data_IF_675254542322
#
_entry.id   IF_675254542322
#
_cell.length_a   1.000
_cell.length_b   1.000
_cell.length_c   1.000
_cell.angle_alpha   90.00
_cell.angle_beta   90.00
_cell.angle_gamma   90.00
#
_symmetry.space_group_name_H-M   'P 1'
#
loop_
_entity.id
_entity.type
_entity.pdbx_description
1 polymer ?
#
# COMPACT_ATOMS: atom_id res chain seq x y z
N UNK A 1 44.57 53.24 40.35
CA UNK A 1 45.55 53.34 40.77
C UNK A 1 45.07 53.20 42.49
N UNK A 2 46.01 52.21 42.99
CA UNK A 2 46.38 51.37 43.22
C UNK A 2 46.04 49.91 43.83
N UNK A 3 47.07 48.74 43.93
CA UNK A 3 46.44 47.64 44.34
C UNK A 3 46.42 47.23 45.81
N UNK A 4 47.43 46.09 46.36
CA UNK A 4 46.81 44.55 46.12
C UNK A 4 46.84 43.99 47.10
N UNK A 5 46.12 43.02 47.31
CA UNK A 5 46.29 41.99 48.37
C UNK A 5 46.02 40.15 47.19
N UNK A 6 47.58 39.76 47.67
CA UNK A 6 47.56 38.30 46.99
C UNK A 6 47.39 37.95 48.55
N UNK A 7 47.57 36.31 49.10
CA UNK A 7 47.73 35.02 48.70
C UNK A 7 47.25 34.06 49.35
N UNK A 8 47.77 32.57 48.86
CA UNK A 8 47.48 31.03 48.96
C UNK A 8 46.46 30.29 48.41
N UNK A 9 46.50 29.59 47.77
CA UNK A 9 47.13 28.80 47.31
C UNK A 9 46.69 27.13 48.53
N UNK A 10 46.14 26.27 48.16
CA UNK A 10 46.34 24.82 48.08
C UNK A 10 45.97 24.11 47.24
N UNK A 11 46.98 23.65 46.47
CA UNK A 11 47.10 22.35 45.37
C UNK A 11 46.09 21.73 45.56
N UNK A 12 45.30 21.19 44.54
CA UNK A 12 46.27 20.10 44.11
C UNK A 12 46.12 19.19 42.95
N UNK A 13 47.24 17.81 42.44
CA UNK A 13 47.86 18.24 41.33
C UNK A 13 47.33 16.42 40.43
N UNK A 14 47.37 16.56 39.57
CA UNK A 14 48.07 15.04 38.38
C UNK A 14 46.68 14.16 38.16
N UNK A 15 45.88 14.17 36.80
CA UNK A 15 46.33 13.89 35.95
C UNK A 15 45.79 14.26 34.69
N UNK A 16 46.04 14.36 33.38
CA UNK A 16 45.04 14.39 32.03
C UNK A 16 44.24 12.95 31.46
N UNK A 17 43.43 12.67 31.81
CA UNK A 17 42.79 11.78 30.57
C UNK A 17 42.81 11.69 29.51
N UNK A 18 43.78 11.27 28.59
CA UNK A 18 44.16 11.30 27.61
C UNK A 18 42.88 9.88 26.73
N UNK A 19 41.67 9.92 26.31
CA UNK A 19 40.79 8.92 25.86
C UNK A 19 40.26 9.30 24.56
N UNK A 20 41.54 8.92 23.89
CA UNK A 20 41.00 7.72 22.31
C UNK A 20 40.00 8.53 21.36
N UNK A 21 40.32 8.93 20.27
CA UNK A 21 39.09 9.45 19.16
C UNK A 21 39.02 7.63 18.81
N UNK A 22 38.23 7.17 19.09
CA UNK A 22 37.83 5.70 18.12
C UNK A 22 37.37 6.14 17.31
N UNK A 23 37.74 6.41 15.90
CA UNK A 23 37.75 6.25 14.72
C UNK A 23 36.75 4.82 14.39
N UNK A 24 35.65 4.73 14.81
CA UNK A 24 34.74 3.70 13.93
C UNK A 24 35.07 3.86 12.47
N UNK A 25 35.94 2.92 12.42
CA UNK A 25 35.54 2.49 10.77
C UNK A 25 34.08 2.12 10.38
N UNK A 26 33.68 3.29 10.07
CA UNK A 26 32.47 2.98 9.09
C UNK A 26 32.90 2.21 8.05
N UNK A 27 33.18 0.91 8.07
CA UNK A 27 32.88 0.06 6.37
C UNK A 27 31.52 0.56 5.93
N UNK A 28 31.93 1.33 4.96
CA UNK A 28 31.01 1.56 3.88
C UNK A 28 30.50 0.18 3.35
N UNK A 29 29.74 -0.27 3.63
CA UNK A 29 29.45 -1.36 2.52
C UNK A 29 29.01 -0.58 1.64
N UNK A 30 29.66 -0.85 0.32
CA UNK A 30 29.12 0.05 -1.02
C UNK A 30 28.17 -1.94 -0.96
N UNK A 31 26.78 -1.22 -1.79
CA UNK A 31 26.30 -1.78 -1.82
C UNK A 31 26.25 -2.52 -2.97
N UNK A 32 27.25 -3.81 -2.55
CA UNK A 32 26.94 -4.98 -3.68
C UNK A 32 26.38 -4.71 -4.96
N UNK A 33 26.40 -5.22 -6.08
CA UNK A 33 25.88 -4.13 -7.04
C UNK A 33 24.93 -5.41 -7.45
N UNK A 34 23.86 -5.94 -7.08
CA UNK A 34 23.07 -7.33 -6.88
C UNK A 34 22.30 -6.92 -8.26
N UNK A 35 22.50 -7.71 -9.22
CA UNK A 35 21.89 -7.52 -10.21
C UNK A 35 20.55 -8.37 -10.21
N UNK A 36 19.79 -7.59 -9.56
CA UNK A 36 18.26 -7.34 -9.72
C UNK A 36 17.47 -8.23 -10.92
N UNK A 37 16.35 -9.08 -10.93
CA UNK A 37 16.22 -9.41 -12.24
C UNK A 37 14.92 -9.35 -12.25
N UNK A 38 14.35 -9.25 -12.72
CA UNK A 38 12.98 -9.28 -13.20
C UNK A 38 12.03 -10.19 -12.33
N UNK A 39 12.60 -11.12 -12.21
CA UNK A 39 12.02 -12.43 -11.79
C UNK A 39 11.64 -12.07 -10.30
N UNK A 40 12.79 -11.49 -9.63
CA UNK A 40 13.00 -11.16 -8.45
C UNK A 40 12.27 -10.21 -7.17
N UNK A 41 11.60 -9.27 -8.43
CA UNK A 41 10.54 -8.01 -8.22
C UNK A 41 9.08 -8.54 -8.06
N UNK A 42 8.39 -9.52 -9.44
CA UNK A 42 7.71 -9.93 -9.82
C UNK A 42 6.65 -11.08 -9.31
N UNK A 43 5.49 -11.05 -8.74
CA UNK A 43 4.49 -11.90 -8.39
C UNK A 43 3.84 -12.10 -9.52
N UNK A 44 3.42 -13.47 -10.22
CA UNK A 44 2.18 -13.49 -10.60
C UNK A 44 1.03 -14.15 -10.12
N UNK A 45 0.61 -13.43 -10.16
CA UNK A 45 -1.21 -13.76 -9.35
C UNK A 45 -2.07 -14.17 -10.39
N UNK A 46 -2.03 -15.90 -10.20
CA UNK A 46 -3.24 -16.16 -11.26
C UNK A 46 -4.22 -16.60 -11.09
N UNK A 47 -4.64 -15.86 -9.50
CA UNK A 47 -5.72 -16.11 -9.39
C UNK A 47 -6.79 -15.12 -9.67
N UNK A 48 -6.09 -13.90 -9.98
CA UNK A 48 -6.87 -12.76 -10.11
C UNK A 48 -6.44 -12.13 -11.27
N UNK A 49 -5.61 -13.12 -12.21
CA UNK A 49 -4.49 -12.72 -13.63
C UNK A 49 -3.83 -11.31 -13.75
N UNK A 50 -3.08 -11.37 -12.23
CA UNK A 50 -2.64 -9.83 -12.37
C UNK A 50 -0.93 -10.11 -11.69
N UNK A 51 -0.48 -8.93 -12.07
CA UNK A 51 1.14 -8.68 -12.28
C UNK A 51 1.23 -7.41 -10.61
N UNK A 52 1.90 -8.07 -9.71
CA UNK A 52 2.32 -7.72 -8.26
C UNK A 52 3.70 -7.32 -8.69
N UNK A 53 4.04 -6.23 -8.33
CA UNK A 53 5.37 -5.91 -8.33
C UNK A 53 5.59 -5.26 -6.73
N UNK A 54 6.77 -6.44 -5.95
CA UNK A 54 7.09 -6.93 -4.78
C UNK A 54 8.46 -5.98 -4.48
N UNK A 55 8.82 -5.20 -5.80
CA UNK A 55 10.03 -4.70 -5.59
C UNK A 55 10.57 -3.76 -4.22
N UNK A 56 11.15 -3.81 -3.46
CA UNK A 56 11.42 -2.78 -2.23
C UNK A 56 10.44 -2.05 -1.70
N UNK A 57 10.19 -0.45 -1.85
CA UNK A 57 8.92 -0.09 -1.36
C UNK A 57 7.86 0.18 -2.73
N UNK A 58 7.81 -0.77 -3.73
CA UNK A 58 6.91 -0.17 -4.85
C UNK A 58 5.59 -1.12 -4.22
N UNK A 59 5.59 -1.98 -3.80
CA UNK A 59 4.47 -3.03 -3.31
C UNK A 59 3.01 -2.76 -4.07
N UNK A 60 2.80 -3.20 -5.46
CA UNK A 60 1.62 -2.54 -5.95
C UNK A 60 1.53 -3.78 -7.37
N UNK A 61 0.09 -3.46 -7.86
CA UNK A 61 -0.70 -4.25 -8.78
C UNK A 61 -0.06 -3.45 -10.10
N UNK A 62 0.19 -3.75 -10.79
CA UNK A 62 0.91 -3.29 -12.15
C UNK A 62 0.09 -4.18 -13.49
N UNK A 63 -0.15 -3.27 -14.27
CA UNK A 63 -1.11 -3.71 -15.44
C UNK A 63 -0.11 -3.83 -16.56
N UNK A 64 -0.19 -5.13 -17.33
CA UNK A 64 0.45 -5.86 -18.18
C UNK A 64 1.45 -4.86 -19.30
N UNK A 65 0.15 -3.70 -19.90
CA UNK A 65 0.62 -2.67 -20.68
C UNK A 65 1.88 -1.64 -20.25
N UNK A 66 1.81 -1.59 -19.28
CA UNK A 66 2.57 -0.63 -18.47
C UNK A 66 4.20 -1.18 -17.59
N UNK A 67 3.75 -2.62 -17.62
CA UNK A 67 5.19 -3.39 -16.60
C UNK A 67 6.11 -3.36 -17.07
N UNK A 68 6.56 -2.91 -18.65
CA UNK A 68 8.16 -2.67 -19.05
C UNK A 68 8.01 -1.22 -18.72
N UNK A 69 7.47 -0.62 -18.72
CA UNK A 69 8.05 1.53 -18.60
C UNK A 69 8.17 0.92 -16.61
N UNK A 70 7.69 0.24 -16.12
CA UNK A 70 7.56 0.00 -14.85
C UNK A 70 9.17 -0.53 -14.22
N UNK A 71 9.36 -1.37 -14.66
CA UNK A 71 10.69 -2.05 -14.42
C UNK A 71 12.08 -0.95 -15.14
N UNK A 72 12.00 -0.73 -15.94
CA UNK A 72 12.81 0.37 -16.54
C UNK A 72 13.02 1.29 -15.53
N UNK A 73 11.94 2.14 -15.24
CA UNK A 73 11.99 3.87 -14.56
C UNK A 73 11.94 3.25 -13.11
N UNK A 74 11.42 2.40 -12.52
CA UNK A 74 11.49 2.04 -11.23
C UNK A 74 12.14 1.20 -10.12
N UNK A 75 12.72 0.01 -11.40
CA UNK A 75 13.66 -0.67 -10.63
C UNK A 75 15.45 -0.28 -11.61
N UNK A 76 15.16 0.26 -12.40
CA UNK A 76 16.15 0.27 -13.02
C UNK A 76 16.97 -0.63 -13.60
N UNK A 77 15.66 -1.59 -14.61
CA UNK A 77 16.44 -2.60 -15.47
C UNK A 77 16.45 -2.15 -16.35
N UNK A 78 17.59 -3.04 -16.93
CA UNK A 78 17.86 -2.96 -18.45
C UNK A 78 16.81 -3.44 -19.31
N UNK A 79 16.67 -2.24 -20.77
CA UNK A 79 15.91 -2.84 -21.30
C UNK A 79 15.75 -4.31 -21.96
N UNK A 80 16.91 -4.90 -22.14
CA UNK A 80 17.06 -6.08 -23.08
C UNK A 80 16.87 -6.96 -21.89
N UNK A 81 17.02 -6.72 -20.76
CA UNK A 81 16.75 -8.10 -19.41
C UNK A 81 15.56 -7.94 -19.23
N UNK A 82 14.57 -6.61 -19.24
CA UNK A 82 13.02 -6.10 -19.44
C UNK A 82 12.42 -6.61 -20.47
N UNK A 83 12.87 -6.93 -21.95
CA UNK A 83 12.36 -7.46 -22.95
C UNK A 83 12.27 -9.08 -23.02
N UNK A 84 13.11 -9.87 -22.57
CA UNK A 84 13.37 -11.14 -22.27
C UNK A 84 12.24 -11.69 -21.12
N UNK A 85 12.19 -10.61 -20.30
CA UNK A 85 11.46 -11.50 -19.12
C UNK A 85 10.18 -11.09 -19.80
N UNK A 86 9.62 -9.73 -19.81
CA UNK A 86 8.52 -9.84 -21.04
C UNK A 86 7.87 -10.93 -22.06
N UNK A 87 9.03 -11.32 -22.94
CA UNK A 87 9.00 -12.68 -23.49
C UNK A 87 8.59 -13.51 -22.92
N UNK A 88 9.40 -13.86 -21.46
CA UNK A 88 9.00 -15.09 -20.93
C UNK A 88 7.62 -15.41 -20.40
N UNK A 89 6.77 -14.09 -19.84
CA UNK A 89 5.51 -13.94 -19.55
C UNK A 89 4.79 -13.35 -20.41
N UNK A 90 5.07 -13.88 -21.81
CA UNK A 90 3.72 -13.45 -22.72
C UNK A 90 2.74 -14.21 -22.62
N UNK A 91 2.50 -15.31 -22.57
CA UNK A 91 0.80 -15.89 -22.15
C UNK A 91 0.24 -14.95 -21.72
N UNK A 92 1.06 -14.17 -20.23
CA UNK A 92 0.31 -13.69 -19.12
C UNK A 92 -0.33 -12.16 -19.20
N UNK A 93 0.70 -11.60 -20.93
CA UNK A 93 0.24 -10.71 -21.02
C UNK A 93 -1.31 -10.21 -21.85
N UNK A 94 -2.34 -11.57 -22.04
CA UNK A 94 -2.98 -11.80 -22.82
C UNK A 94 -4.40 -11.50 -21.39
N UNK A 95 -3.87 -11.37 -20.26
CA UNK A 95 -4.25 -11.59 -18.88
C UNK A 95 -5.30 -9.97 -18.90
N UNK A 96 -4.54 -8.76 -19.69
CA UNK A 96 -5.68 -7.84 -19.50
C UNK A 96 -7.04 -7.47 -19.95
N UNK A 97 -7.63 -8.28 -20.39
CA UNK A 97 -8.63 -9.07 -20.61
C UNK A 97 -9.63 -9.54 -19.54
N UNK A 98 -9.04 -10.12 -18.88
CA UNK A 98 -10.02 -11.36 -18.00
C UNK A 98 -9.27 -10.78 -16.24
N UNK A 99 -8.64 -9.62 -16.56
CA UNK A 99 -8.26 -9.20 -14.88
C UNK A 99 -9.24 -9.01 -14.29
N UNK A 100 -9.46 -9.51 -12.70
CA UNK A 100 -10.85 -9.42 -11.72
C UNK A 100 -10.07 -8.71 -10.54
N UNK A 101 -10.91 -7.96 -9.92
CA UNK A 101 -10.56 -7.11 -8.54
C UNK A 101 -10.89 -8.43 -7.22
N UNK A 102 -10.14 -8.25 -6.32
CA UNK A 102 -10.59 -9.13 -5.34
C UNK A 102 -12.00 -8.35 -4.41
N UNK A 103 -12.60 -9.44 -4.18
CA UNK A 103 -14.15 -8.61 -3.30
C UNK A 103 -13.64 -7.76 -2.24
N UNK A 104 -14.26 -7.17 -1.81
CA UNK A 104 -14.44 -6.15 -0.25
C UNK A 104 -14.60 -7.18 0.83
N UNK A 105 -13.27 -6.75 1.56
CA UNK A 105 -13.45 -7.49 3.12
C UNK A 105 -12.43 -8.59 2.87
N UNK A 106 -12.01 -9.24 2.07
CA UNK A 106 -10.88 -10.35 1.74
C UNK A 106 -9.86 -9.57 2.38
N UNK A 107 -8.71 -10.53 3.28
CA UNK A 107 -7.72 -10.26 3.39
C UNK A 107 -6.16 -9.79 2.35
N UNK A 108 -5.66 -8.74 2.68
CA UNK A 108 -4.98 -8.22 1.72
C UNK A 108 -3.67 -9.42 0.60
N UNK A 109 -4.13 -8.98 -0.30
CA UNK A 109 -3.21 -9.66 -1.42
C UNK A 109 -1.26 -9.32 -1.00
N UNK A 110 -0.75 -10.17 -0.97
CA UNK A 110 0.95 -9.87 -0.55
C UNK A 110 1.13 -9.63 -1.77
N UNK A 111 2.27 -8.66 -1.48
CA UNK A 111 3.34 -7.71 -2.30
C UNK A 111 2.06 -6.48 -2.55
N UNK A 112 1.03 -6.46 -2.26
CA UNK A 112 0.33 -5.17 -2.40
C UNK A 112 0.75 -4.09 -0.73
N UNK A 113 1.11 -3.08 -0.73
CA UNK A 113 1.00 -1.84 0.17
C UNK A 113 -0.38 -1.78 0.80
N UNK A 114 -0.87 -1.91 1.81
CA UNK A 114 -2.15 -1.17 2.37
C UNK A 114 -1.65 0.11 2.53
N UNK A 115 -2.68 0.96 2.53
CA UNK A 115 -2.88 2.17 2.43
C UNK A 115 -4.40 2.47 3.66
N UNK A 116 -3.87 3.52 4.20
CA UNK A 116 -5.31 4.57 4.34
C UNK A 116 -6.29 5.06 3.90
N UNK A 117 -7.35 5.17 3.27
CA UNK A 117 -8.17 5.65 2.80
C UNK A 117 -9.82 5.78 3.07
N UNK A 118 -10.50 6.22 2.69
CA UNK A 118 -11.96 6.59 2.55
C UNK A 118 -12.75 6.04 1.19
N UNK A 119 -13.81 5.64 1.81
CA UNK A 119 -15.42 5.21 0.99
C UNK A 119 -16.26 6.11 1.37
N UNK A 120 -17.39 6.32 0.53
CA UNK A 120 -18.45 7.20 0.62
C UNK A 120 -19.20 6.18 1.55
N UNK A 121 -20.58 7.01 2.25
CA UNK A 121 -21.09 6.54 3.19
C UNK A 121 -22.24 5.75 1.79
N UNK A 122 -22.53 6.78 1.44
CA UNK A 122 -23.96 6.40 0.33
C UNK A 122 -23.53 5.15 -0.42
N UNK A 123 -22.32 5.88 -1.45
CA UNK A 123 -22.18 4.92 -2.39
C UNK A 123 -21.15 3.60 -2.63
N UNK A 124 -21.17 2.36 -2.12
CA UNK A 124 -20.66 0.89 -2.25
C UNK A 124 -19.36 1.06 -2.81
N UNK A 125 -19.19 1.94 -4.03
CA UNK A 125 -18.49 1.63 -4.98
C UNK A 125 -17.46 2.50 -5.05
N UNK A 126 -17.82 3.89 -4.39
CA UNK A 126 -17.22 4.72 -4.42
C UNK A 126 -15.76 5.09 -3.18
N UNK A 127 -14.65 5.10 -3.58
CA UNK A 127 -13.90 4.98 -2.67
C UNK A 127 -12.45 5.66 -3.37
N UNK A 128 -11.76 6.66 -2.76
CA UNK A 128 -10.37 7.49 -2.52
C UNK A 128 -9.56 7.09 -1.48
N UNK A 129 -8.31 7.41 -1.58
CA UNK A 129 -7.33 7.58 -0.84
C UNK A 129 -7.66 9.47 -0.16
N UNK A 130 -8.51 10.14 -0.96
CA UNK A 130 -8.49 11.04 -0.15
C UNK A 130 -10.42 11.76 0.04
N UNK A 131 -10.14 12.02 1.75
CA UNK A 131 -11.38 12.71 1.68
C UNK A 131 -12.14 13.63 1.05
N UNK A 132 -10.88 14.61 -0.21
CA UNK A 132 -11.66 15.81 -0.55
C UNK A 132 -12.27 14.96 -1.61
N UNK A 133 -11.91 13.93 -2.29
CA UNK A 133 -12.17 13.44 -3.17
C UNK A 133 -13.68 12.64 -2.72
N UNK A 134 -14.12 12.07 -1.51
CA UNK A 134 -15.45 11.99 -1.45
C UNK A 134 -16.09 12.75 -1.68
N UNK A 135 -16.04 13.88 -0.82
CA UNK A 135 -16.83 15.11 -0.62
C UNK A 135 -17.10 15.86 -1.93
N UNK A 136 -16.40 15.71 -2.94
CA UNK A 136 -16.44 16.43 -4.64
C UNK A 136 -17.25 15.35 -4.75
N UNK A 137 -17.11 13.59 -4.47
CA UNK A 137 -17.93 13.05 -5.34
C UNK A 137 -19.37 12.97 -5.18
N UNK A 138 -19.62 13.41 -3.44
CA UNK A 138 -20.76 13.62 -2.38
C UNK A 138 -21.50 14.66 -3.39
N UNK A 139 -20.93 15.87 -3.63
CA UNK A 139 -21.69 17.19 -4.35
C UNK A 139 -21.86 16.48 -5.55
N UNK A 140 -21.18 16.27 -6.31
CA UNK A 140 -21.52 15.85 -8.20
C UNK A 140 -22.65 14.60 -7.86
N UNK A 141 -23.00 13.72 -7.30
CA UNK A 141 -23.84 12.67 -7.18
C UNK A 141 -24.93 12.92 -6.40
N UNK A 142 -25.18 14.40 -6.11
CA UNK A 142 -26.25 14.94 -5.54
C UNK A 142 -26.36 14.21 -4.19
N UNK A 143 -25.80 13.72 -3.29
CA UNK A 143 -26.60 12.90 -2.14
C UNK A 143 -27.19 13.08 -1.12
N UNK A 144 -27.60 14.60 -1.14
CA UNK A 144 -28.27 15.76 -0.15
C UNK A 144 -27.57 16.30 1.53
N UNK A 145 -28.38 16.07 2.39
CA UNK A 145 -27.56 16.66 3.21
C UNK A 145 -27.32 15.39 3.97
N UNK A 146 -25.87 15.32 4.70
CA UNK A 146 -25.21 13.92 5.66
C UNK A 146 -25.95 13.99 6.87
N UNK A 147 -26.49 12.61 7.16
CA UNK A 147 -26.78 12.11 8.44
C UNK A 147 -25.37 11.67 9.38
N UNK A 148 -24.63 12.73 9.25
CA UNK A 148 -23.36 12.52 10.31
C UNK A 148 -22.14 12.49 9.04
N UNK A 149 -21.09 11.56 9.10
CA UNK A 149 -19.80 11.61 8.07
C UNK A 149 -19.93 11.20 6.65
N UNK A 150 -20.13 11.89 6.37
CA UNK A 150 -19.84 11.78 4.54
C UNK A 150 -18.68 10.47 4.46
N UNK A 151 -17.84 10.01 5.42
CA UNK A 151 -16.90 9.48 4.72
C UNK A 151 -16.63 7.80 5.82
N UNK A 152 -16.67 7.27 5.40
CA UNK A 152 -16.11 5.64 5.98
C UNK A 152 -14.78 5.46 5.93
N UNK A 153 -13.78 4.92 7.36
CA UNK A 153 -12.34 5.60 6.88
C UNK A 153 -12.62 3.80 6.64
N UNK A 154 -10.99 3.49 5.66
CA UNK A 154 -11.17 2.01 5.16
C UNK A 154 -9.94 1.60 5.27
N UNK A 155 -9.40 0.25 4.53
CA UNK A 155 -8.04 0.46 4.68
C UNK A 155 -7.79 -0.57 3.13
N UNK A 156 -7.29 0.10 2.21
CA UNK A 156 -7.11 -0.33 1.27
C UNK A 156 -6.30 -0.62 0.04
N UNK A 157 -6.11 -1.48 -0.72
CA UNK A 157 -5.15 -2.48 -1.55
C UNK A 157 -5.18 -1.30 -3.07
N UNK A 158 -4.07 -0.75 -3.53
CA UNK A 158 -4.04 -0.22 -4.83
C UNK A 158 -4.08 -1.29 -6.15
N UNK A 159 -5.23 -1.47 -7.08
CA UNK A 159 -5.69 -2.61 -7.74
C UNK A 159 -5.04 -2.14 -9.34
N UNK A 160 -3.58 -1.25 -9.32
CA UNK A 160 -3.53 -0.40 -10.60
C UNK A 160 -4.46 0.68 -11.28
N UNK A 161 -4.34 0.64 -12.98
CA UNK A 161 -5.61 0.81 -13.53
C UNK A 161 -6.16 0.09 -14.19
N UNK A 162 -7.37 -0.15 -14.93
CA UNK A 162 -8.17 -0.87 -16.03
C UNK A 162 -7.47 -0.42 -17.15
N UNK A 163 -7.99 0.67 -17.29
CA UNK A 163 -7.11 1.40 -19.11
C UNK A 163 -6.24 2.33 -18.64
N UNK A 164 -5.87 3.21 -19.52
CA UNK A 164 -4.61 4.16 -19.52
C UNK A 164 -5.62 5.53 -19.37
N UNK A 165 -5.27 6.04 -18.42
CA UNK A 165 -6.14 7.64 -18.19
C UNK A 165 -7.44 7.31 -17.07
N UNK A 166 -7.12 6.26 -16.95
CA UNK A 166 -8.47 6.23 -15.42
C UNK A 166 -8.11 6.24 -14.07
N UNK A 167 -9.18 6.31 -13.41
CA UNK A 167 -8.54 6.15 -12.19
C UNK A 167 -7.96 5.57 -11.21
N UNK A 168 -7.03 4.98 -10.31
CA UNK A 168 -6.85 3.80 -9.66
C UNK A 168 -8.14 2.96 -8.72
N UNK A 169 -7.79 2.14 -9.24
CA UNK A 169 -8.59 0.97 -8.84
C UNK A 169 -8.59 0.69 -7.50
N UNK A 170 -9.26 0.80 -6.08
CA UNK A 170 -8.98 -0.03 -4.98
C UNK A 170 -9.68 -0.66 -4.67
N UNK A 171 -9.48 -1.63 -3.72
CA UNK A 171 -10.58 -2.79 -2.76
C UNK A 171 -10.53 -2.79 -1.75
N UNK A 172 -11.29 -2.80 -0.54
CA UNK A 172 -11.28 -2.57 0.74
C UNK A 172 -10.78 -4.36 1.31
N UNK A 173 -9.78 -3.84 2.55
CA UNK A 173 -9.45 -5.13 2.69
C UNK A 173 -9.53 -5.17 4.50
N UNK A 174 -9.86 -6.76 4.88
CA UNK A 174 -9.23 -6.68 6.73
C UNK A 174 -8.22 -6.87 6.42
N UNK A 175 -7.52 -6.63 7.73
CA UNK A 175 -6.57 -6.91 8.57
C UNK A 175 -6.65 -7.42 10.04
N UNK A 176 -6.08 -8.32 9.94
CA UNK A 176 -6.32 -9.57 11.18
C UNK A 176 -5.97 -8.71 12.57
N UNK A 177 -7.16 -8.49 13.39
CA UNK A 177 -6.73 -7.69 14.40
C UNK A 177 -7.40 -6.25 14.34
N UNK A 178 -7.78 -5.71 13.49
CA UNK A 178 -9.03 -4.57 13.00
C UNK A 178 -10.44 -4.73 13.28
N UNK A 179 -10.55 -4.86 14.12
CA UNK A 179 -11.73 -4.87 14.92
C UNK A 179 -12.06 -3.35 15.57
N UNK A 180 -12.37 -2.41 15.07
CA UNK A 180 -13.38 -1.59 15.17
C UNK A 180 -14.28 -1.70 16.00
N UNK A 181 -14.77 -1.30 17.38
CA UNK A 181 -16.42 -1.58 17.50
C UNK A 181 -17.47 -1.06 16.94
N UNK A 182 -17.37 0.22 16.00
CA UNK A 182 -18.09 0.44 15.15
C UNK A 182 -18.74 -0.23 14.11
N UNK A 183 -18.18 -1.17 12.90
CA UNK A 183 -18.08 -1.83 11.99
C UNK A 183 -19.39 -2.91 12.12
N UNK A 184 -19.93 -2.65 12.98
CA UNK A 184 -21.09 -4.06 13.15
C UNK A 184 -22.03 -3.86 13.36
N UNK A 185 -22.34 -2.87 12.26
CA UNK A 185 -23.96 -2.46 11.67
C UNK A 185 -23.41 -2.38 10.39
N UNK A 186 -22.32 -2.43 9.78
CA UNK A 186 -22.30 -2.56 7.78
C UNK A 186 -21.85 -3.89 7.26
N UNK A 187 -22.32 -4.73 7.92
CA UNK A 187 -22.16 -6.67 7.51
C UNK A 187 -23.48 -7.29 7.51
N UNK A 188 -24.72 -6.69 8.03
CA UNK A 188 -25.60 -6.94 8.23
C UNK A 188 -26.89 -7.29 6.98
N UNK A 189 -26.15 -6.54 5.92
CA UNK A 189 -27.37 -6.28 4.95
C UNK A 189 -27.09 -7.27 3.78
N UNK A 190 -26.70 -8.22 3.90
CA UNK A 190 -26.12 -9.45 2.21
C UNK A 190 -26.80 -10.81 2.83
N UNK A 191 -27.67 -11.30 3.42
CA UNK A 191 -27.98 -12.48 3.98
C UNK A 191 -29.43 -12.49 4.33
N UNK A 192 -30.51 -11.55 4.09
CA UNK A 192 -32.27 -11.98 3.98
C UNK A 192 -32.71 -12.14 2.38
N UNK A 193 -32.54 -13.05 1.81
CA UNK A 193 -33.33 -13.08 0.81
C UNK A 193 -33.06 -14.65 0.46
N UNK A 194 -33.47 -15.42 1.16
CA UNK A 194 -34.15 -16.92 0.27
C UNK A 194 -34.09 -17.77 1.65
N UNK A 195 -35.66 -18.38 2.23
CA UNK A 195 -36.12 -19.44 2.63
C UNK A 195 -37.65 -18.90 2.75
N UNK A 196 -38.38 -18.82 1.39
CA UNK A 196 -40.27 -18.70 1.52
C UNK A 196 -40.52 -19.78 0.33
N UNK A 197 -40.46 -21.46 0.62
CA UNK A 197 -40.56 -22.33 0.34
C UNK A 197 -41.81 -23.07 0.65
N UNK A 198 -42.74 -22.65 0.44
CA UNK A 198 -43.89 -23.64 0.42
C UNK A 198 -44.09 -24.63 1.06
N UNK A 199 -45.17 -24.37 1.77
CA UNK A 199 -45.82 -25.68 2.53
C UNK A 199 -46.81 -26.29 1.60
N UNK A 200 -46.60 -27.43 1.07
CA UNK A 200 -47.99 -27.86 0.20
C UNK A 200 -48.27 -29.40 1.33
N UNK A 201 -49.66 -28.75 2.12
CA UNK A 201 -50.55 -29.40 3.05
C UNK A 201 -51.03 -30.64 1.73
N UNK A 202 -50.72 -31.75 2.64
CA UNK A 202 -51.17 -33.37 1.92
C UNK A 202 -52.27 -33.51 2.88
N UNK A 203 -54.27 -33.55 2.54
CA UNK A 203 -55.06 -34.24 3.38
C UNK A 203 -55.59 -35.46 1.82
#
# INVERSE_FOLDING_TARGET
MPGPFEVRSKTNNILPCAAQTKMTNHVLFEPENVLIKPEDLIRLNYEFMRIICEGGECMKAISPSVLSKHLQKRHNIKKEETAKFIDSIAPMMLWRKMQTIPEDGLKPQRGIRVVDGFRCRHCLDFRSRSAEDIEKHWTKEQHGAPAGSLVVHVRLQSWGVQSFGERPVYWIVVEEGAKSEEDKDLLLGASEAMTSAEDWEFV
#
